data_IF_846746076531
#
_entry.id   IF_846746076531
#
_cell.length_a   1.000
_cell.length_b   1.000
_cell.length_c   1.000
_cell.angle_alpha   90.00
_cell.angle_beta   90.00
_cell.angle_gamma   90.00
#
_symmetry.space_group_name_H-M   'P 1'
#
loop_
_entity.id
_entity.type
_entity.pdbx_description
1 polymer ?
#
# COMPACT_ATOMS: atom_id res chain seq x y z
N UNK A 1 -22.07 2.67 15.60
CA UNK A 1 -20.50 1.79 15.87
C UNK A 1 -20.46 0.51 14.63
N UNK A 2 -21.27 -0.12 14.23
CA UNK A 2 -21.30 -1.11 13.40
C UNK A 2 -20.72 -0.57 11.94
N UNK A 3 -20.89 0.24 11.43
CA UNK A 3 -20.07 0.75 10.39
C UNK A 3 -19.01 1.29 10.68
N UNK A 4 -18.17 1.53 11.88
CA UNK A 4 -17.19 1.82 11.97
C UNK A 4 -16.26 0.86 11.88
N UNK A 5 -16.43 -0.72 12.86
CA UNK A 5 -16.30 -1.63 12.52
C UNK A 5 -15.95 -2.34 11.07
N UNK A 6 -16.90 -1.72 10.19
CA UNK A 6 -17.01 -2.65 8.99
C UNK A 6 -15.65 -1.68 8.18
N UNK A 7 -15.98 -0.66 8.72
CA UNK A 7 -14.68 0.47 8.26
C UNK A 7 -13.21 -0.01 8.33
N UNK A 8 -12.90 -0.35 9.65
CA UNK A 8 -11.53 -0.90 9.85
C UNK A 8 -11.58 -2.23 9.28
N UNK A 9 -12.34 -2.78 9.09
CA UNK A 9 -12.34 -4.46 8.32
C UNK A 9 -11.59 -4.31 7.56
N UNK A 10 -12.79 -3.69 6.71
CA UNK A 10 -12.39 -3.08 4.85
C UNK A 10 -10.53 -2.60 4.41
N UNK A 11 -10.58 -1.42 5.92
CA UNK A 11 -9.43 -1.00 5.49
C UNK A 11 -8.03 -2.05 5.80
N UNK A 12 -8.21 -3.22 7.13
CA UNK A 12 -6.82 -3.71 7.24
C UNK A 12 -6.98 -5.01 6.20
N UNK A 13 -7.93 -5.47 5.34
CA UNK A 13 -8.34 -6.19 4.35
C UNK A 13 -7.62 -5.56 2.94
N UNK A 14 -8.15 -4.50 2.73
CA UNK A 14 -7.25 -3.46 1.89
C UNK A 14 -5.38 -3.26 1.93
N UNK A 15 -5.27 -3.18 3.05
CA UNK A 15 -4.04 -2.74 3.79
C UNK A 15 -3.03 -4.26 3.10
N UNK A 16 -3.97 -5.31 3.69
CA UNK A 16 -3.55 -6.84 3.58
C UNK A 16 -3.10 -7.22 1.71
N UNK A 17 -4.28 -7.32 1.58
CA UNK A 17 -4.80 -7.70 0.06
C UNK A 17 -3.93 -6.46 -1.05
N UNK A 18 -3.51 -5.67 -0.75
CA UNK A 18 -2.02 -4.46 -1.56
C UNK A 18 -1.42 -4.83 -1.96
N UNK A 19 -0.31 -5.86 -1.15
CA UNK A 19 0.75 -6.23 -1.52
C UNK A 19 0.60 -7.37 -2.47
N UNK A 20 -0.15 -7.97 -3.19
CA UNK A 20 -0.41 -9.07 -3.38
C UNK A 20 -1.25 -8.57 -4.88
N UNK A 21 -1.86 -7.72 -4.37
CA UNK A 21 -2.93 -7.09 -6.06
C UNK A 21 -1.88 -6.24 -6.82
N UNK A 22 -0.48 -5.31 -6.03
CA UNK A 22 0.32 -4.39 -6.64
C UNK A 22 1.28 -5.41 -7.34
N UNK A 23 1.57 -6.50 -7.04
CA UNK A 23 2.36 -7.47 -7.28
C UNK A 23 2.45 -7.97 -9.45
N UNK A 24 0.79 -8.33 -8.59
CA UNK A 24 -0.04 -8.97 -9.90
C UNK A 24 0.17 -8.12 -10.97
N UNK A 25 -0.12 -6.44 -10.99
CA UNK A 25 -0.24 -5.62 -11.80
C UNK A 25 1.15 -5.19 -12.00
N UNK A 26 2.55 -5.36 -11.70
CA UNK A 26 3.70 -5.26 -11.70
C UNK A 26 4.20 -4.17 -11.18
N UNK A 27 3.46 -3.51 -9.81
CA UNK A 27 3.76 -2.49 -8.91
C UNK A 27 4.58 -2.82 -8.22
N UNK A 28 5.90 -3.07 -8.26
CA UNK A 28 6.88 -3.23 -7.12
C UNK A 28 7.20 -2.31 -6.57
N UNK A 29 6.76 -2.60 -4.85
CA UNK A 29 7.36 -1.64 -3.92
C UNK A 29 8.70 -2.02 -3.77
N UNK A 30 9.07 -2.07 -4.20
CA UNK A 30 10.75 -2.19 -4.41
C UNK A 30 11.64 -1.38 -5.03
N UNK A 31 11.00 -0.54 -6.33
CA UNK A 31 11.36 0.64 -6.98
C UNK A 31 10.83 1.63 -5.67
N UNK A 32 9.98 1.71 -4.61
CA UNK A 32 10.16 2.58 -4.36
C UNK A 32 11.32 2.72 -3.28
N UNK A 33 12.28 2.47 -3.32
CA UNK A 33 13.20 3.05 -2.47
C UNK A 33 13.53 4.48 -2.67
N UNK A 34 13.95 5.15 -1.46
CA UNK A 34 14.23 6.54 -1.97
C UNK A 34 15.59 6.46 -2.13
N UNK A 35 15.54 6.76 -3.86
CA UNK A 35 17.20 7.11 -4.62
C UNK A 35 17.52 8.37 -3.69
N UNK A 36 18.73 7.99 -3.47
CA UNK A 36 19.52 8.94 -2.95
C UNK A 36 20.06 10.15 -3.87
N UNK A 37 19.06 10.06 -4.64
CA UNK A 37 19.50 10.89 -6.22
C UNK A 37 18.15 12.40 -6.40
N UNK A 38 17.32 12.55 -5.21
CA UNK A 38 16.51 13.50 -5.01
C UNK A 38 16.81 14.36 -4.36
N UNK A 39 18.04 15.21 -4.68
CA UNK A 39 18.83 15.92 -4.04
C UNK A 39 18.04 17.90 -4.31
N UNK A 40 17.25 17.70 -3.60
CA UNK A 40 16.70 19.00 -3.57
C UNK A 40 17.82 20.18 -3.76
N UNK A 41 18.68 20.07 -4.57
CA UNK A 41 19.33 21.45 -4.68
C UNK A 41 18.79 21.94 -6.19
#
# INVERSE_FOLDING_TARGET
>A
MKAFLFAVVVMVAVTAAAPTVLDQIGFSAADSGSGSSVRLD
#
